data_IF_148085630032
#
_entry.id   IF_148085630032
#
_cell.length_a   1.000
_cell.length_b   1.000
_cell.length_c   1.000
_cell.angle_alpha   90.00
_cell.angle_beta   90.00
_cell.angle_gamma   90.00
#
_symmetry.space_group_name_H-M   'P 1'
#
loop_
_entity.id
_entity.type
_entity.pdbx_description
1 polymer ?
#
# COMPACT_ATOMS: atom_id res chain seq x y z
N UNK A 1 19.02 -6.94 -11.49
CA UNK A 1 18.76 -5.73 -11.09
C UNK A 1 17.18 -6.14 -9.67
N UNK A 2 17.03 -6.20 -8.87
CA UNK A 2 16.46 -6.75 -7.55
C UNK A 2 15.27 -5.69 -6.91
N UNK A 3 14.12 -6.16 -7.26
CA UNK A 3 13.11 -4.91 -6.65
C UNK A 3 12.73 -5.29 -5.56
N UNK A 4 13.42 -3.94 -4.51
CA UNK A 4 13.43 -3.83 -3.16
C UNK A 4 12.53 -3.34 -2.22
N UNK A 5 11.93 -3.65 -1.70
CA UNK A 5 10.83 -2.23 -0.92
C UNK A 5 11.37 -2.98 0.64
N UNK A 6 10.93 -1.46 1.67
CA UNK A 6 11.58 -1.60 3.10
C UNK A 6 10.58 -2.27 3.61
N UNK A 7 10.76 -2.99 4.79
CA UNK A 7 9.73 -4.12 5.44
C UNK A 7 9.80 -3.81 6.75
N UNK A 8 10.85 -2.35 6.93
CA UNK A 8 10.83 -2.15 8.44
C UNK A 8 11.14 -0.59 8.64
N UNK A 9 11.14 0.14 10.05
CA UNK A 9 11.79 1.39 9.89
C UNK A 9 13.46 1.62 10.59
N UNK A 10 14.13 0.26 10.31
CA UNK A 10 15.12 0.15 10.26
C UNK A 10 15.78 -0.27 9.58
N UNK A 11 15.44 0.22 8.06
CA UNK A 11 15.65 -0.36 7.04
C UNK A 11 15.70 -1.62 6.38
N UNK A 12 15.72 -2.88 7.38
CA UNK A 12 15.23 -3.79 6.28
C UNK A 12 14.61 -3.99 5.11
N UNK A 13 15.13 -4.58 3.94
CA UNK A 13 14.53 -4.81 2.87
C UNK A 13 13.59 -6.11 2.44
N UNK A 14 12.71 -6.29 1.87
CA UNK A 14 12.70 -7.72 0.98
C UNK A 14 12.48 -7.36 -0.87
N UNK A 15 12.30 -8.54 -1.51
CA UNK A 15 12.84 -8.54 -2.90
C UNK A 15 11.09 -8.75 -2.97
N UNK A 16 10.81 -8.67 -4.05
CA UNK A 16 9.16 -8.48 -4.43
C UNK A 16 9.67 -9.38 -6.14
N UNK A 17 8.85 -10.54 -5.37
CA UNK A 17 8.87 -11.79 -7.16
C UNK A 17 7.61 -11.73 -7.46
N UNK A 18 6.54 -11.13 -6.90
CA UNK A 18 5.57 -11.18 -7.45
C UNK A 18 4.43 -10.16 -7.42
N UNK A 19 3.03 -9.75 -7.85
CA UNK A 19 2.03 -8.67 -8.19
C UNK A 19 0.34 -9.69 -7.40
N UNK A 20 -0.26 -8.98 -6.94
CA UNK A 20 -1.55 -9.14 -6.62
C UNK A 20 -2.15 -8.50 -7.41
N UNK A 21 -2.97 -8.92 -8.39
CA UNK A 21 -4.34 -7.99 -9.12
C UNK A 21 -5.61 -7.34 -8.08
N UNK A 22 -6.19 -6.48 -8.83
CA UNK A 22 -7.19 -5.99 -8.51
C UNK A 22 -7.91 -6.98 -7.89
N UNK A 23 -8.44 -8.10 -8.83
CA UNK A 23 -9.69 -8.88 -8.66
C UNK A 23 -9.19 -9.62 -7.81
N UNK A 24 -7.85 -9.81 -7.17
CA UNK A 24 -7.75 -10.78 -6.17
C UNK A 24 -7.70 -10.03 -5.03
N UNK A 25 -7.60 -8.56 -5.02
CA UNK A 25 -7.91 -8.12 -3.49
C UNK A 25 -9.42 -8.14 -3.32
N UNK A 26 -9.75 -8.37 -1.59
CA UNK A 26 -11.01 -8.40 -1.17
C UNK A 26 -10.59 -7.73 0.12
N UNK A 27 -12.10 -7.22 0.63
CA UNK A 27 -12.41 -6.57 1.76
C UNK A 27 -11.86 -7.82 3.24
N UNK A 28 -10.99 -7.07 3.92
CA UNK A 28 -10.28 -7.58 4.94
C UNK A 28 -8.90 -8.50 4.83
N UNK A 29 -8.34 -8.30 3.28
CA UNK A 29 -7.24 -8.98 3.27
C UNK A 29 -6.06 -7.74 4.05
N UNK A 30 -5.29 -8.57 4.76
CA UNK A 30 -3.79 -7.78 5.29
C UNK A 30 -3.22 -6.83 4.18
N UNK A 31 -2.58 -6.05 4.57
CA UNK A 31 -1.85 -5.38 4.04
C UNK A 31 -0.78 -4.43 4.69
N UNK A 32 0.46 -4.38 3.76
CA UNK A 32 1.04 -3.13 4.13
C UNK A 32 1.95 -2.17 3.40
N UNK A 33 2.22 -1.40 4.05
CA UNK A 33 3.06 -0.34 3.26
C UNK A 33 4.12 0.47 3.75
N UNK A 34 5.11 0.65 2.80
CA UNK A 34 6.15 1.89 3.06
C UNK A 34 5.96 2.90 2.56
N UNK A 35 6.09 3.84 3.53
CA UNK A 35 6.41 5.88 3.09
C UNK A 35 7.36 6.31 3.19
N UNK A 36 8.11 7.37 3.08
CA UNK A 36 9.41 8.21 3.26
C UNK A 36 8.88 8.87 4.60
N UNK A 37 7.37 9.31 4.95
CA UNK A 37 7.21 10.29 6.25
C UNK A 37 6.47 9.67 7.33
N UNK A 38 6.10 8.51 6.99
CA UNK A 38 5.28 7.50 7.82
C UNK A 38 6.19 6.28 8.37
N UNK A 39 7.27 5.77 7.61
CA UNK A 39 7.56 4.37 7.09
C UNK A 39 6.51 3.48 6.64
N UNK A 40 7.39 2.26 7.69
CA UNK A 40 6.41 0.89 7.23
C UNK A 40 5.06 0.73 7.94
N UNK A 41 3.95 0.16 7.92
CA UNK A 41 2.54 0.48 8.36
C UNK A 41 1.92 -0.67 8.07
N UNK A 42 0.99 -1.05 8.81
CA UNK A 42 -0.19 -2.12 8.05
C UNK A 42 -1.21 -2.16 8.19
N UNK A 43 -2.60 -2.45 7.60
CA UNK A 43 -3.93 -2.77 8.32
C UNK A 43 -4.52 -3.63 7.16
N UNK A 44 -6.05 -3.34 7.47
CA UNK A 44 -6.94 -4.71 6.58
C UNK A 44 -7.94 -3.83 5.20
N UNK A 45 -7.84 -4.16 4.25
CA UNK A 45 -8.86 -3.70 3.09
C UNK A 45 -10.16 -3.36 3.73
N UNK A 46 -10.90 -2.32 3.82
CA UNK A 46 -11.79 -1.63 4.44
C UNK A 46 -12.84 -1.62 3.15
N UNK A 47 -12.37 -1.21 2.08
CA UNK A 47 -12.60 -1.15 0.68
C UNK A 47 -12.23 -1.31 -0.69
N UNK A 48 -12.73 -1.88 -1.35
CA UNK A 48 -12.17 -2.65 -3.13
C UNK A 48 -13.06 -1.43 -4.06
N UNK A 49 -13.45 -0.58 -3.47
CA UNK A 49 -14.40 0.59 -4.26
C UNK A 49 -14.28 1.75 -4.22
N UNK A 50 -13.25 2.18 -3.53
CA UNK A 50 -13.48 3.75 -2.87
C UNK A 50 -13.59 5.23 -4.03
N UNK A 51 -14.37 5.53 -4.32
CA UNK A 51 -14.72 6.51 -5.67
C UNK A 51 -14.28 5.58 -6.92
N UNK A 52 -15.02 4.56 -7.05
CA UNK A 52 -15.35 3.59 -8.41
C UNK A 52 -13.87 2.80 -8.54
N UNK A 53 -12.57 2.59 -8.09
CA UNK A 53 -11.43 1.82 -8.34
C UNK A 53 -10.11 1.66 -7.16
N UNK A 54 -10.79 2.54 -6.45
CA UNK A 54 -9.21 3.04 -5.01
C UNK A 54 -9.30 1.76 -4.07
N UNK A 55 -8.23 1.37 -3.56
CA UNK A 55 -8.08 0.30 -2.47
C UNK A 55 -8.16 1.13 -0.82
N UNK A 56 -8.70 1.07 -0.42
CA UNK A 56 -8.68 1.54 0.96
C UNK A 56 -8.60 0.66 2.11
N UNK A 57 -7.39 1.18 2.99
CA UNK A 57 -6.85 0.16 4.07
C UNK A 57 -6.72 0.69 5.25
N UNK A 58 -7.41 0.55 6.39
CA UNK A 58 -8.05 0.68 7.55
C UNK A 58 -6.81 0.69 8.75
N UNK A 59 -6.63 2.31 8.89
CA UNK A 59 -5.47 1.79 10.14
C UNK A 59 -6.23 1.05 11.54
N UNK A 60 -5.86 0.12 11.47
CA UNK A 60 -6.73 -1.38 12.59
C UNK A 60 -4.75 -2.00 13.31
N UNK A 61 -4.32 -1.31 13.06
CA UNK A 61 -2.76 -1.56 13.81
C UNK A 61 -2.54 -1.19 14.64
N UNK A 62 -3.52 0.64 15.25
CA UNK A 62 -3.89 1.40 16.15
C UNK A 62 -1.95 2.48 15.90
N UNK A 63 -1.31 2.67 14.93
CA UNK A 63 -0.30 3.43 14.18
C UNK A 63 -1.20 4.84 14.46
N UNK A 64 -0.31 5.92 15.04
CA UNK A 64 -0.80 7.43 15.17
C UNK A 64 -1.22 8.00 13.49
N UNK A 65 -0.49 7.49 12.69
CA UNK A 65 -1.40 7.71 11.50
C UNK A 65 -0.70 6.49 10.32
N UNK A 66 -1.16 5.34 9.67
CA UNK A 66 -0.68 4.80 8.60
C UNK A 66 -0.03 5.28 7.25
N UNK A 67 -0.68 6.63 7.13
CA UNK A 67 -0.48 7.33 5.72
C UNK A 67 -0.56 8.77 5.61
N UNK A 68 0.71 9.51 5.81
CA UNK A 68 0.84 10.92 5.60
C UNK A 68 1.57 11.75 4.49
N UNK A 69 0.93 13.15 4.24
CA UNK A 69 1.87 13.93 2.81
C UNK A 69 3.47 13.28 3.22
N UNK A 70 3.59 12.84 1.82
CA UNK A 70 5.40 12.27 1.40
C UNK A 70 5.59 10.80 1.79
N UNK A 71 4.01 10.56 1.91
CA UNK A 71 4.03 8.59 1.40
C UNK A 71 3.84 8.74 -0.07
N UNK A 72 3.16 9.38 -0.73
CA UNK A 72 2.26 9.40 -2.11
C UNK A 72 3.37 8.45 -2.47
N UNK A 73 3.15 7.58 -3.54
CA UNK A 73 4.06 7.08 -4.78
C UNK A 73 4.28 5.90 -4.00
N UNK A 74 4.74 5.47 -2.68
CA UNK A 74 5.36 4.85 -1.92
C UNK A 74 4.21 3.06 -2.36
N UNK A 75 4.92 2.17 -2.50
CA UNK A 75 4.45 0.59 -2.27
C UNK A 75 3.62 0.68 -1.11
N UNK A 76 2.74 -0.50 -1.63
CA UNK A 76 1.65 -1.40 -0.61
C UNK A 76 1.88 -2.60 -0.88
N UNK A 77 2.76 -3.79 -0.16
CA UNK A 77 2.70 -5.37 -0.46
C UNK A 77 2.38 -6.19 0.59
N UNK A 78 2.31 -7.23 0.58
CA UNK A 78 2.27 -8.35 1.53
C UNK A 78 2.84 -9.44 1.14
N UNK A 79 3.90 -10.19 1.71
CA UNK A 79 4.64 -11.03 1.54
C UNK A 79 5.54 -10.40 0.66
N UNK A 80 6.23 -10.98 -0.64
CA UNK A 80 6.71 -10.76 -1.51
C UNK A 80 6.11 -10.63 -2.84
N UNK A 81 4.87 -9.65 -2.66
CA UNK A 81 3.77 -9.41 -3.68
C UNK A 81 3.64 -7.83 -3.51
N UNK A 82 3.88 -7.32 -4.56
CA UNK A 82 3.64 -5.92 -4.75
C UNK A 82 1.65 -5.95 -4.89
N UNK A 83 1.02 -4.99 -4.55
CA UNK A 83 -0.46 -4.18 -4.49
C UNK A 83 -0.83 -3.41 -4.80
N UNK A 84 0.02 -2.46 -4.55
CA UNK A 84 -0.18 -1.25 -5.40
C UNK A 84 0.58 0.11 -5.63
N UNK A 85 0.50 0.91 -5.57
CA UNK A 85 0.53 2.66 -5.04
C UNK A 85 0.23 3.24 -4.42
N UNK A 86 0.63 3.96 -3.21
CA UNK A 86 -0.20 5.02 -2.20
C UNK A 86 -0.72 5.80 -3.50
N UNK A 87 -1.56 6.67 -3.06
CA UNK A 87 -2.65 8.09 -3.58
C UNK A 87 -2.63 8.98 -2.70
N UNK A 88 -3.28 8.40 -1.66
CA UNK A 88 -3.95 9.28 -0.76
C UNK A 88 -4.03 8.97 0.57
N UNK A 89 -4.19 9.75 1.23
CA UNK A 89 -5.07 9.15 3.13
C UNK A 89 -6.44 9.77 3.10
N UNK A 90 -7.10 8.89 4.09
CA UNK A 90 -8.22 9.28 4.50
C UNK A 90 -8.60 9.43 6.19
N UNK A 91 -8.90 10.68 6.45
CA UNK A 91 -8.53 11.13 8.24
C UNK A 91 -10.17 10.91 9.03
N UNK A 92 -10.46 9.38 9.17
CA UNK A 92 -11.76 8.99 9.71
C UNK A 92 -11.91 10.01 10.69
N UNK A 93 -12.78 10.60 11.29
CA UNK A 93 -13.30 11.44 12.29
C UNK A 93 -12.84 12.62 12.20
N UNK A 94 -12.81 13.42 13.49
CA UNK A 94 -12.61 14.84 13.77
C UNK A 94 -11.02 15.16 14.39
N UNK A 95 -10.74 14.04 14.96
CA UNK A 95 -9.25 14.21 15.98
C UNK A 95 -8.02 14.14 14.90
N UNK A 96 -8.04 13.94 13.71
CA UNK A 96 -6.41 14.24 12.96
C UNK A 96 -5.64 12.94 13.18
N UNK A 97 -5.96 12.24 13.69
CA UNK A 97 -5.04 10.96 14.35
C UNK A 97 -5.91 10.05 13.37
N UNK A 98 -4.85 8.86 13.55
CA UNK A 98 -5.49 7.27 12.79
C UNK A 98 -5.32 7.13 11.55
N UNK A 99 -5.21 8.46 10.21
CA UNK A 99 -5.16 8.45 9.20
C UNK A 99 -5.34 6.93 8.47
N UNK A 100 -6.02 6.69 7.62
CA UNK A 100 -6.53 5.35 6.81
C UNK A 100 -5.82 5.76 5.30
N UNK A 101 -5.47 4.71 4.85
CA UNK A 101 -4.52 4.39 3.44
C UNK A 101 -5.32 4.25 2.12
N UNK A 102 -4.93 5.23 1.23
CA UNK A 102 -5.53 4.66 -0.23
C UNK A 102 -4.78 4.28 -1.46
N UNK A 103 -4.64 3.37 -2.19
CA UNK A 103 -3.90 3.00 -3.19
C UNK A 103 -4.80 2.79 -4.08
N UNK A 104 -3.55 2.84 -5.41
CA UNK A 104 -3.91 2.07 -7.16
C UNK A 104 -3.75 0.70 -7.41
N UNK A 105 -4.26 0.19 -7.04
CA UNK A 105 -3.75 -1.29 -7.37
C UNK A 105 -3.02 -1.41 -8.46
N UNK A 106 -2.06 -2.14 -8.55
CA UNK A 106 -0.46 -2.90 -9.53
C UNK A 106 -0.62 -2.61 -10.54
N UNK A 107 -2.18 -3.54 -11.20
CA UNK A 107 -2.60 -3.65 -12.75
C UNK A 107 -2.95 -2.59 -13.26
N UNK A 108 -3.45 -1.87 -12.69
CA UNK A 108 -3.57 -0.11 -13.28
C UNK A 108 -2.26 0.52 -13.85
N UNK A 109 -1.12 0.15 -13.38
CA UNK A 109 0.42 0.65 -14.29
C UNK A 109 0.35 -0.15 -15.48
N UNK A 110 0.18 -1.92 -15.93
CA UNK A 110 -0.10 -2.30 -17.16
C UNK A 110 -0.36 -1.86 -17.80
N UNK A 111 -1.60 -0.81 -17.88
CA UNK A 111 -2.31 0.01 -18.81
C UNK A 111 -1.22 1.03 -20.08
N UNK A 112 0.05 1.02 -19.30
CA UNK A 112 1.02 1.89 -19.80
C UNK A 112 1.89 1.63 -20.40
N UNK A 113 1.89 -0.18 -21.07
CA UNK A 113 2.96 -0.74 -21.29
C UNK A 113 4.69 -0.80 -20.38
N UNK A 114 4.06 -0.69 -19.32
CA UNK A 114 5.13 -0.90 -17.97
C UNK A 114 4.96 -2.20 -17.48
N UNK A 115 5.80 -2.90 -17.03
CA UNK A 115 5.44 -4.55 -16.04
C UNK A 115 6.57 -3.89 -14.97
N UNK A 116 5.72 -4.31 -13.67
CA UNK A 116 6.91 -4.59 -12.27
C UNK A 116 7.71 -5.29 -12.52
N UNK A 117 8.99 -5.13 -12.16
CA UNK A 117 9.84 -6.18 -11.75
C UNK A 117 9.81 -6.73 -11.04
N UNK A 118 9.74 -8.22 -11.33
CA UNK A 118 9.60 -8.92 -10.25
C UNK A 118 10.64 -10.47 -10.25
N UNK A 119 11.25 -9.95 -11.19
CA UNK A 119 12.60 -10.91 -11.39
C UNK A 119 14.19 -10.26 -11.72
N UNK A 120 15.18 -10.81 -11.26
CA UNK A 120 16.36 -9.97 -11.08
C UNK A 120 16.96 -10.08 -12.76
#
# INVERSE_FOLDING_TARGET
MTNKIQISSQGATRDITGTISRSSQSVGNYVCKYGKTTGWGCGYIRSTNLNGNYIWVANTAGQDRLCDHGDSGGPWFLANDAYGTMTAMIVPGTSGTGADGVYMAVDYISGLGVSVMTSP
#
